data_IF_127051908040
#
_entry.id   IF_127051908040
#
_cell.length_a   1.000
_cell.length_b   1.000
_cell.length_c   1.000
_cell.angle_alpha   90.00
_cell.angle_beta   90.00
_cell.angle_gamma   90.00
#
_symmetry.space_group_name_H-M   'P 1'
#
loop_
_entity.id
_entity.type
_entity.pdbx_description
1 polymer ?
#
# COMPACT_ATOMS: atom_id res chain seq x y z
N UNK A 1 -6.93 -9.58 8.56
CA UNK A 1 -6.66 -8.33 7.21
C UNK A 1 -7.30 -7.57 7.13
N UNK A 2 -8.47 -8.59 5.91
CA UNK A 2 -9.15 -7.59 5.14
C UNK A 2 -10.35 -6.59 6.14
N UNK A 3 -10.50 -6.95 7.34
CA UNK A 3 -11.18 -5.90 7.78
C UNK A 3 -10.14 -4.90 8.51
N UNK A 4 -9.39 -5.38 8.71
CA UNK A 4 -8.04 -3.72 9.45
C UNK A 4 -8.03 -2.95 7.83
N UNK A 5 -7.64 -3.35 6.66
CA UNK A 5 -7.57 -2.70 5.62
C UNK A 5 -8.92 -2.08 5.54
N UNK A 6 -9.96 -2.60 5.16
CA UNK A 6 -11.85 -2.12 5.11
C UNK A 6 -11.39 -1.03 6.54
N UNK A 7 -10.87 -0.82 7.57
CA UNK A 7 -11.23 0.04 8.50
C UNK A 7 -10.19 1.19 8.67
N UNK A 8 -9.14 1.09 8.39
CA UNK A 8 -8.12 1.50 7.69
C UNK A 8 -8.56 2.71 6.29
N UNK A 9 -9.38 2.00 5.47
CA UNK A 9 -9.73 2.62 4.36
C UNK A 9 -10.85 3.24 5.36
N UNK A 10 -12.01 3.37 5.61
CA UNK A 10 -12.89 3.70 6.19
C UNK A 10 -12.13 5.36 7.11
N UNK A 11 -10.93 5.24 7.60
CA UNK A 11 -10.94 6.27 8.54
C UNK A 11 -10.09 7.23 7.82
N UNK A 12 -9.13 6.91 6.66
CA UNK A 12 -8.39 7.54 5.68
C UNK A 12 -9.64 8.10 4.70
N UNK A 13 -10.26 7.59 4.21
CA UNK A 13 -11.79 8.54 3.33
C UNK A 13 -12.28 9.55 4.19
N UNK A 14 -12.35 9.15 5.76
CA UNK A 14 -13.12 10.67 6.47
C UNK A 14 -12.25 11.57 6.68
N UNK A 15 -10.86 11.83 6.28
CA UNK A 15 -10.05 12.75 5.95
C UNK A 15 -9.91 13.56 4.81
N UNK A 16 -10.65 12.70 3.99
CA UNK A 16 -10.40 13.11 2.69
C UNK A 16 -9.37 12.66 1.92
N UNK A 17 -9.17 11.41 1.86
CA UNK A 17 -7.79 10.72 1.61
C UNK A 17 -8.07 9.29 0.85
N UNK A 18 -7.30 9.27 -0.07
CA UNK A 18 -7.32 8.27 -0.79
C UNK A 18 -6.49 7.12 -0.15
N UNK A 19 -6.68 5.29 0.08
CA UNK A 19 -6.38 4.44 0.79
C UNK A 19 -5.61 3.25 0.40
N UNK A 20 -4.06 3.92 -0.07
CA UNK A 20 -3.91 2.71 -0.80
C UNK A 20 -3.19 1.34 0.30
N UNK A 21 -3.07 0.46 -0.45
CA UNK A 21 -2.18 -0.75 0.71
C UNK A 21 -1.81 -1.79 -0.64
N UNK A 22 -0.76 -2.49 0.14
CA UNK A 22 0.23 -2.38 -1.32
C UNK A 22 0.92 -4.21 -0.44
N UNK A 23 1.23 -5.24 -1.06
CA UNK A 23 1.68 -6.27 -0.17
C UNK A 23 3.00 -6.53 -1.27
N UNK A 24 3.79 -7.02 -0.64
CA UNK A 24 5.13 -6.87 -1.51
C UNK A 24 5.80 -8.81 -0.75
N UNK A 25 4.98 -9.86 -1.69
CA UNK A 25 6.14 -11.30 -1.40
C UNK A 25 7.02 -10.92 -2.42
N UNK A 26 8.48 -10.49 -1.45
CA UNK A 26 9.75 -10.46 -2.19
C UNK A 26 10.63 -10.43 -1.45
N UNK A 27 11.29 -11.20 -1.30
CA UNK A 27 12.97 -11.76 -0.52
C UNK A 27 12.68 -11.17 0.63
N UNK A 28 11.46 -11.86 1.57
CA UNK A 28 10.97 -11.26 2.97
C UNK A 28 10.88 -12.91 3.48
N UNK A 29 10.83 -12.84 4.80
CA UNK A 29 10.99 -13.72 6.14
C UNK A 29 9.18 -13.50 6.51
N UNK A 30 8.47 -12.33 6.37
CA UNK A 30 7.49 -11.92 7.18
C UNK A 30 6.18 -11.58 6.07
N UNK A 31 4.89 -11.82 6.14
CA UNK A 31 4.18 -11.00 5.42
C UNK A 31 3.56 -9.51 5.94
N UNK A 32 3.89 -8.43 5.12
CA UNK A 32 4.14 -7.27 5.12
C UNK A 32 2.89 -6.65 4.18
N UNK A 33 1.89 -5.86 4.99
CA UNK A 33 0.98 -5.31 4.11
C UNK A 33 1.27 -3.51 4.90
N UNK A 34 1.60 -2.86 4.00
CA UNK A 34 1.82 -1.11 3.67
C UNK A 34 0.81 -0.79 3.88
N UNK A 35 0.24 -0.04 4.48
CA UNK A 35 -1.21 0.94 4.43
C UNK A 35 -0.99 2.49 4.09
N UNK A 36 -1.20 3.10 3.16
CA UNK A 36 -0.31 4.64 3.16
C UNK A 36 -1.28 5.50 2.24
N UNK A 37 -1.75 6.13 3.33
CA UNK A 37 -2.99 7.40 2.76
C UNK A 37 -1.90 8.20 1.71
N UNK A 38 -2.96 8.81 0.70
CA UNK A 38 -2.31 9.86 0.00
C UNK A 38 -3.29 10.94 -0.26
N UNK A 39 -3.27 12.19 -1.05
CA UNK A 39 -4.22 13.10 -1.49
C UNK A 39 -5.48 12.20 -2.03
N UNK A 40 -6.66 12.89 -1.70
CA UNK A 40 -7.92 12.58 -2.57
C UNK A 40 -7.79 12.63 -4.42
N UNK A 41 -7.28 11.12 -4.57
CA UNK A 41 -6.83 11.12 -6.73
C UNK A 41 -7.47 10.29 -6.66
N UNK A 42 -8.54 10.45 -7.73
CA UNK A 42 -9.45 9.46 -9.12
C UNK A 42 -8.12 8.02 -8.89
N UNK A 43 -8.97 6.91 -8.21
CA UNK A 43 -8.62 5.56 -8.87
C UNK A 43 -7.80 5.35 -10.02
N UNK A 44 -8.19 5.58 -11.29
CA UNK A 44 -8.09 5.86 -12.83
C UNK A 44 -6.27 6.48 -12.50
N UNK A 45 -6.17 7.40 -12.12
CA UNK A 45 -5.06 8.00 -11.94
C UNK A 45 -3.85 7.52 -11.11
N UNK A 46 -4.74 6.79 -9.61
CA UNK A 46 -3.77 6.08 -8.88
C UNK A 46 -2.98 5.00 -9.72
N UNK A 47 -4.03 4.15 -10.61
CA UNK A 47 -3.74 3.24 -10.96
C UNK A 47 -2.68 3.68 -12.27
N UNK A 48 -2.64 4.29 -12.81
CA UNK A 48 -2.12 4.32 -13.96
C UNK A 48 -0.55 5.04 -13.23
N UNK A 49 -0.18 5.58 -12.24
CA UNK A 49 0.61 5.95 -11.92
C UNK A 49 1.89 4.93 -11.27
N UNK A 50 1.04 3.56 -11.17
CA UNK A 50 1.46 2.56 -10.60
C UNK A 50 2.01 1.74 -11.65
N UNK A 51 1.38 1.67 -13.11
CA UNK A 51 1.40 1.22 -14.27
C UNK A 51 2.69 1.60 -15.03
N UNK A 52 2.51 2.96 -14.62
CA UNK A 52 3.85 3.44 -15.65
C UNK A 52 4.85 3.69 -14.76
N UNK A 53 5.00 3.76 -13.88
CA UNK A 53 6.16 3.32 -13.08
C UNK A 53 6.95 1.94 -13.17
N UNK A 54 5.91 0.86 -13.07
CA UNK A 54 5.87 -0.77 -13.51
C UNK A 54 6.43 -0.38 -14.95
N UNK A 55 5.66 -0.03 -15.82
CA UNK A 55 6.36 -0.22 -17.10
C UNK A 55 7.96 0.36 -17.29
N UNK A 56 8.21 1.57 -16.54
CA UNK A 56 9.87 1.94 -16.89
C UNK A 56 10.75 0.74 -16.06
N UNK A 57 10.61 -0.31 -14.86
CA UNK A 57 11.08 -0.90 -14.74
C UNK A 57 10.74 -2.33 -15.03
N UNK A 58 10.15 -2.50 -16.79
CA UNK A 58 9.74 -3.87 -17.14
C UNK A 58 8.87 -4.66 -16.40
N UNK A 59 8.04 -3.77 -15.67
CA UNK A 59 7.04 -4.71 -14.70
C UNK A 59 5.53 -4.88 -15.38
N UNK A 60 4.74 -5.97 -16.00
CA UNK A 60 3.34 -5.71 -16.16
C UNK A 60 3.07 -6.34 -15.40
N UNK A 61 1.59 -4.78 -14.69
CA UNK A 61 0.77 -5.15 -14.24
C UNK A 61 -0.45 -5.91 -14.93
N UNK A 62 -1.64 -6.80 -14.08
CA UNK A 62 -2.81 -7.13 -14.54
C UNK A 62 -3.85 -6.46 -13.62
N UNK A 63 -4.80 -6.64 -13.68
CA UNK A 63 -5.95 -6.38 -12.90
C UNK A 63 -6.74 -7.48 -12.56
N UNK A 64 -6.66 -6.96 -11.18
CA UNK A 64 -7.27 -8.43 -10.65
C UNK A 64 -8.80 -7.98 -9.50
N UNK A 65 -9.94 -8.89 -10.19
CA UNK A 65 -10.91 -8.48 -8.98
C UNK A 65 -10.62 -8.41 -7.71
N UNK A 66 -10.97 -7.31 -6.81
CA UNK A 66 -10.94 -7.48 -5.16
C UNK A 66 -11.84 -8.71 -4.77
N UNK A 67 -12.46 -9.59 -5.51
CA UNK A 67 -12.99 -10.72 -4.83
C UNK A 67 -12.02 -11.75 -5.40
N UNK A 68 -11.13 -11.77 -6.28
CA UNK A 68 -10.38 -12.64 -6.58
C UNK A 68 -8.99 -13.14 -5.72
N UNK A 69 -9.31 -14.11 -4.91
CA UNK A 69 -8.31 -14.68 -4.04
C UNK A 69 -6.78 -14.41 -4.86
N UNK A 70 -5.48 -14.56 -3.84
CA UNK A 70 -4.27 -14.86 -4.26
C UNK A 70 -3.97 -15.74 -4.96
N UNK A 71 -4.36 -16.69 -4.30
CA UNK A 71 -3.79 -18.19 -4.62
C UNK A 71 -4.47 -18.63 -6.34
N UNK A 72 -5.47 -17.76 -6.48
CA UNK A 72 -5.53 -17.79 -8.38
C UNK A 72 -4.76 -16.96 -9.16
N UNK A 73 -4.07 -16.31 -8.38
CA UNK A 73 -3.38 -15.36 -9.44
C UNK A 73 -1.90 -15.99 -9.42
N UNK A 74 -1.33 -16.21 -8.22
CA UNK A 74 -0.05 -17.31 -7.89
C UNK A 74 0.18 -18.03 -7.39
N UNK A 75 1.06 -19.38 -7.71
CA UNK A 75 0.98 -20.47 -6.91
C UNK A 75 1.72 -20.51 -5.82
N UNK A 76 1.43 -20.96 -4.77
CA UNK A 76 2.02 -20.87 -3.07
C UNK A 76 3.69 -20.95 -3.32
N UNK A 77 4.21 -19.69 -2.67
CA UNK A 77 5.96 -19.56 -2.64
C UNK A 77 6.34 -18.98 -4.28
N UNK A 78 5.60 -18.70 -4.57
CA UNK A 78 5.81 -17.68 -5.79
C UNK A 78 6.06 -16.28 -5.62
N UNK A 79 6.90 -15.70 -5.58
CA UNK A 79 6.72 -13.82 -5.43
C UNK A 79 6.01 -13.21 -5.96
N UNK A 80 5.65 -12.12 -5.66
CA UNK A 80 4.57 -10.95 -6.03
C UNK A 80 4.39 -9.76 -5.63
N UNK A 81 3.96 -9.01 -6.31
CA UNK A 81 3.53 -7.36 -5.39
C UNK A 81 1.91 -7.19 -5.99
N UNK A 82 1.13 -6.63 -5.39
CA UNK A 82 -0.18 -6.60 -5.04
C UNK A 82 -0.87 -5.21 -4.70
N UNK A 83 -1.02 -4.42 -5.25
CA UNK A 83 -1.32 -2.64 -4.96
C UNK A 83 -3.10 -3.10 -4.70
N UNK A 84 -3.67 -2.73 -3.82
CA UNK A 84 -4.80 -2.17 -3.29
C UNK A 84 -5.51 -1.03 -3.53
N UNK A 85 -6.38 -0.70 -4.10
CA UNK A 85 -7.07 0.99 -4.60
C UNK A 85 -8.71 0.33 -3.33
N UNK A 86 -9.35 1.53 -3.29
CA UNK A 86 -10.58 1.71 -2.11
C UNK A 86 -11.37 0.96 -2.79
N UNK A 87 -11.82 1.06 -3.94
CA UNK A 87 -12.76 0.51 -4.92
C UNK A 87 -12.99 -0.21 -6.12
N UNK A 88 -12.30 0.19 -7.26
CA UNK A 88 -11.69 -0.39 -8.51
C UNK A 88 -10.84 -1.45 -8.15
N UNK A 89 -10.44 -2.34 -9.39
CA UNK A 89 -9.35 -3.52 -9.61
C UNK A 89 -8.17 -2.83 -9.00
N UNK A 90 -7.84 -4.15 -8.04
CA UNK A 90 -6.36 -3.96 -7.83
C UNK A 90 -5.44 -4.38 -8.66
N UNK A 91 -4.34 -3.97 -8.52
CA UNK A 91 -2.88 -4.36 -9.37
C UNK A 91 -2.26 -5.14 -9.03
N UNK A 92 -2.28 -6.18 -10.08
CA UNK A 92 -1.42 -8.01 -9.33
C UNK A 92 -0.10 -7.95 -10.33
N UNK A 93 1.04 -7.88 -9.85
CA UNK A 93 2.42 -8.94 -10.84
C UNK A 93 2.68 -9.94 -10.17
N UNK A 94 3.11 -10.69 -10.66
CA UNK A 94 4.44 -12.13 -10.24
C UNK A 94 5.41 -11.43 -10.77
N UNK A 95 6.08 -11.64 -9.46
CA UNK A 95 7.94 -11.07 -9.77
C UNK A 95 8.60 -12.47 -10.15
N UNK A 96 9.45 -12.88 -11.74
CA UNK A 96 10.10 -13.63 -12.14
C UNK A 96 11.42 -13.07 -11.87
N UNK A 97 12.17 -12.37 -11.31
CA UNK A 97 13.43 -11.83 -11.33
C UNK A 97 13.55 -10.63 -10.68
N UNK A 98 14.16 -9.77 -11.08
CA UNK A 98 14.70 -8.43 -10.08
C UNK A 98 13.39 -7.46 -9.65
N UNK A 99 13.12 -6.91 -8.21
CA UNK A 99 12.20 -6.40 -8.30
C UNK A 99 12.20 -5.48 -7.15
N UNK A 100 12.31 -3.91 -7.50
CA UNK A 100 12.84 -3.12 -6.43
C UNK A 100 12.28 -3.06 -5.27
N UNK A 101 13.08 -3.40 -4.06
CA UNK A 101 12.08 -3.27 -2.65
C UNK A 101 11.06 -2.30 -2.33
N UNK A 102 11.96 -1.30 -2.62
CA UNK A 102 10.95 -0.13 -2.43
C UNK A 102 10.60 0.34 -3.31
N UNK A 103 9.43 -0.67 -4.51
CA UNK A 103 8.93 0.01 -5.31
C UNK A 103 7.50 0.58 -5.13
N UNK A 104 7.03 -0.19 -4.00
CA UNK A 104 5.34 0.74 -3.53
C UNK A 104 5.94 1.83 -3.12
N UNK A 105 6.98 2.45 -2.43
CA UNK A 105 7.31 3.42 -1.68
C UNK A 105 7.75 4.83 -2.94
N UNK A 106 8.79 4.49 -3.87
CA UNK A 106 8.79 4.58 -5.24
C UNK A 106 7.97 5.36 -6.11
N UNK A 107 6.88 4.44 -5.77
CA UNK A 107 5.27 4.96 -6.79
C UNK A 107 4.64 6.31 -5.87
N UNK A 108 4.53 5.82 -4.46
CA UNK A 108 3.77 6.50 -3.77
C UNK A 108 4.52 8.33 -3.15
N UNK A 109 5.37 7.75 -3.00
CA UNK A 109 6.53 9.05 -2.91
C UNK A 109 6.82 10.28 -4.32
N UNK A 110 6.41 9.67 -5.05
CA UNK A 110 6.11 10.11 -6.31
C UNK A 110 5.68 11.48 -6.39
N UNK A 111 6.32 12.57 -7.56
CA UNK A 111 5.91 14.04 -7.51
C UNK A 111 4.08 14.06 -7.74
N UNK A 112 3.66 13.02 -8.03
CA UNK A 112 2.57 12.71 -9.39
C UNK A 112 1.76 12.92 -7.37
N UNK A 113 1.92 12.16 -6.15
CA UNK A 113 1.24 11.65 -5.33
C UNK A 113 2.06 12.38 -4.17
N UNK A 114 2.84 11.91 -3.04
CA UNK A 114 3.06 12.76 -2.02
C UNK A 114 4.38 13.49 -2.17
N UNK A 115 5.00 13.42 -3.27
CA UNK A 115 5.91 14.67 -3.90
C UNK A 115 6.73 14.73 -2.22
N UNK A 116 7.27 13.37 -1.62
CA UNK A 116 8.49 12.71 -0.81
C UNK A 116 9.52 11.94 -0.85
N UNK A 117 10.33 12.64 -1.99
CA UNK A 117 11.19 11.64 -2.34
C UNK A 117 12.04 10.80 -1.42
N UNK A 118 12.50 12.00 -0.53
CA UNK A 118 13.42 11.58 0.67
C UNK A 118 12.80 10.42 1.24
N UNK A 119 11.41 10.15 1.23
CA UNK A 119 10.77 9.09 2.29
C UNK A 119 10.53 7.36 1.41
N UNK A 120 11.47 7.60 0.19
CA UNK A 120 11.71 6.68 -0.58
C UNK A 120 12.68 5.18 0.49
N UNK A 121 13.31 5.91 0.71
CA UNK A 121 14.28 4.60 1.37
C UNK A 121 13.78 4.28 2.79
N UNK A 122 12.97 2.87 3.05
CA UNK A 122 12.99 2.95 4.49
C UNK A 122 13.87 3.44 5.30
N UNK A 123 15.22 3.15 4.90
CA UNK A 123 15.82 3.37 6.49
C UNK A 123 16.62 4.89 6.26
N UNK A 124 16.04 5.49 5.84
CA UNK A 124 16.25 6.48 5.54
C UNK A 124 15.06 7.60 6.24
N UNK A 125 14.27 6.95 6.40
CA UNK A 125 12.66 7.45 6.41
C UNK A 125 12.49 7.25 7.95
N UNK A 126 13.15 6.95 9.41
CA UNK A 126 13.15 7.31 10.30
C UNK A 126 13.09 8.56 11.12
N UNK A 127 12.50 8.83 11.88
CA UNK A 127 12.25 9.13 12.68
C UNK A 127 12.29 9.86 14.34
N UNK A 128 12.90 10.60 14.74
CA UNK A 128 12.85 10.62 16.49
C UNK A 128 12.15 9.66 17.18
N UNK A 129 12.40 8.70 17.98
CA UNK A 129 11.33 7.98 19.05
C UNK A 129 10.33 8.73 19.57
N UNK A 130 10.74 10.00 20.07
CA UNK A 130 9.64 10.66 20.36
C UNK A 130 8.40 11.18 19.57
N UNK A 131 9.01 11.63 18.14
CA UNK A 131 8.18 11.48 17.22
C UNK A 131 7.08 10.77 16.59
N UNK A 132 7.93 9.32 16.67
CA UNK A 132 7.19 8.46 16.46
C UNK A 132 6.42 7.40 17.30
N UNK A 133 6.27 7.92 18.82
CA UNK A 133 5.80 7.50 20.09
C UNK A 133 4.47 9.05 19.57
N UNK A 134 4.22 9.74 19.37
CA UNK A 134 3.43 11.00 19.16
C UNK A 134 2.53 10.53 18.04
N UNK A 135 2.59 10.57 16.94
CA UNK A 135 2.43 9.18 15.95
C UNK A 135 1.17 8.33 16.05
N UNK A 136 2.15 7.45 17.18
CA UNK A 136 1.17 6.31 17.39
C UNK A 136 0.56 6.46 18.37
N UNK A 137 0.21 7.64 18.94
CA UNK A 137 -0.82 7.85 20.31
C UNK A 137 -2.04 8.73 19.43
N UNK A 138 -1.36 10.21 18.49
CA UNK A 138 -2.62 10.70 17.57
C UNK A 138 -2.99 9.38 16.55
N UNK A 139 -2.79 8.72 16.09
CA UNK A 139 -3.05 7.19 14.92
C UNK A 139 -4.47 6.64 16.11
N UNK A 140 -3.76 5.91 17.26
CA UNK A 140 -4.75 5.25 18.27
C UNK A 140 -5.63 6.41 18.74
N UNK A 141 -5.90 7.23 19.36
CA UNK A 141 -6.88 8.32 19.52
C UNK A 141 -7.84 8.14 18.39
N UNK A 142 -7.72 8.77 17.14
CA UNK A 142 -8.31 9.26 16.16
C UNK A 142 -8.59 7.62 15.20
N UNK A 143 -8.16 7.14 15.66
CA UNK A 143 -8.92 5.52 14.59
C UNK A 143 -9.65 4.78 15.39
N UNK A 144 -9.84 5.44 16.82
CA UNK A 144 -10.74 4.99 17.84
C UNK A 144 -12.35 4.39 16.98
N UNK A 145 -12.89 5.56 16.57
CA UNK A 145 -14.24 5.57 16.14
C UNK A 145 -14.44 3.86 14.97
N UNK A 146 -12.95 3.67 14.41
CA UNK A 146 -12.82 2.53 13.19
C UNK A 146 -12.61 1.11 13.85
N UNK A 147 -12.30 1.17 14.91
CA UNK A 147 -11.45 0.40 15.76
C UNK A 147 -12.80 -0.72 15.87
N UNK A 148 -12.51 -1.66 15.40
CA UNK A 148 -13.53 -3.08 15.59
C UNK A 148 -13.18 -4.23 16.80
N UNK A 149 -11.76 -3.61 17.06
CA UNK A 149 -11.08 -4.56 17.75
C UNK A 149 -11.70 -4.51 19.33
N UNK A 150 -12.29 -2.77 19.61
CA UNK A 150 -12.64 -2.67 20.97
C UNK A 150 -13.62 -3.48 21.58
N UNK A 151 -14.54 -3.99 20.75
CA UNK A 151 -15.92 -4.84 21.40
C UNK A 151 -15.58 -5.80 21.83
N UNK A 152 -13.88 -6.58 22.05
CA UNK A 152 -13.93 -8.06 22.40
C UNK A 152 -13.44 -7.73 24.06
#
# INVERSE_FOLDING_TARGET
>A
MKRFRDSLKRYYNSKDQSCISFERNFKSQHLQIQVVPVPKTPEAALRQVFIDHGKSLGLEFTEMDRATPLTDMVPVGAPYFVAHFDEGPQLFVRIRGRFPLQFGREVLCSPLLLAAPQRVDWRECSLSKEAETEMAAKMRTNFEPFDFTDDL
#
